data_IF_880467491784
#
_entry.id   IF_880467491784
#
_cell.length_a   1.000
_cell.length_b   1.000
_cell.length_c   1.000
_cell.angle_alpha   90.00
_cell.angle_beta   90.00
_cell.angle_gamma   90.00
#
_symmetry.space_group_name_H-M   'P 1'
#
loop_
_entity.id
_entity.type
_entity.pdbx_description
1 polymer ?
#
# COMPACT_ATOMS: atom_id res chain seq x y z
N UNK A 1 12.52 2.35 10.18
CA UNK A 1 11.25 3.10 9.95
C UNK A 1 9.85 2.08 10.10
N UNK A 2 8.84 2.30 10.47
CA UNK A 2 7.50 1.52 10.17
C UNK A 2 7.28 1.68 8.83
N UNK A 3 6.31 0.29 8.34
CA UNK A 3 6.20 -0.08 7.18
C UNK A 3 4.57 0.47 6.54
N UNK A 4 4.05 1.07 7.21
CA UNK A 4 3.32 2.31 7.12
C UNK A 4 3.83 3.57 6.66
N UNK A 5 4.38 4.15 7.60
CA UNK A 5 5.05 5.53 7.30
C UNK A 5 5.81 5.25 6.45
N UNK A 6 6.78 4.19 5.74
CA UNK A 6 7.05 4.22 4.69
C UNK A 6 6.33 4.10 3.10
N UNK A 7 5.58 3.34 3.31
CA UNK A 7 4.28 3.12 2.50
C UNK A 7 3.81 4.83 2.42
N UNK A 8 3.32 5.41 3.19
CA UNK A 8 2.62 6.50 2.45
C UNK A 8 3.96 7.52 2.28
N UNK A 9 4.89 7.49 2.50
CA UNK A 9 6.06 8.76 2.23
C UNK A 9 6.05 8.43 0.47
N UNK A 10 6.71 6.70 0.05
CA UNK A 10 6.37 6.31 -0.91
C UNK A 10 5.40 6.61 -2.04
N UNK A 11 4.22 6.56 -1.43
CA UNK A 11 2.71 7.04 -2.43
C UNK A 11 2.80 8.92 -2.54
N UNK A 12 3.54 9.41 -1.21
CA UNK A 12 3.57 10.36 -1.74
C UNK A 12 4.52 11.42 -3.11
N UNK A 13 5.88 11.04 -3.15
CA UNK A 13 6.75 10.54 -3.55
C UNK A 13 6.17 10.47 -4.74
N UNK A 14 5.26 8.84 -5.15
CA UNK A 14 5.09 8.80 -5.89
C UNK A 14 4.08 9.87 -7.02
N UNK A 15 3.03 10.61 -5.99
CA UNK A 15 2.02 11.27 -6.92
C UNK A 15 2.37 12.74 -6.85
N UNK A 16 3.69 12.98 -6.18
CA UNK A 16 4.37 14.34 -6.76
C UNK A 16 4.72 13.93 -8.10
N UNK A 17 5.80 12.88 -7.85
CA UNK A 17 6.53 12.58 -9.34
C UNK A 17 5.49 12.30 -10.50
N UNK A 18 4.68 11.76 -10.26
CA UNK A 18 3.78 11.77 -11.22
C UNK A 18 2.99 12.75 -12.24
N UNK A 19 2.41 13.92 -11.39
CA UNK A 19 2.10 15.21 -11.87
C UNK A 19 3.14 15.80 -12.62
N UNK A 20 4.19 15.61 -11.66
CA UNK A 20 5.17 16.65 -12.30
C UNK A 20 5.58 16.11 -13.60
N UNK A 21 5.83 15.02 -13.65
CA UNK A 21 6.37 14.79 -15.16
C UNK A 21 5.12 14.86 -16.33
N UNK A 22 3.71 14.61 -15.69
CA UNK A 22 2.79 15.35 -16.74
C UNK A 22 2.85 16.92 -16.83
N UNK A 23 3.23 17.51 -16.45
CA UNK A 23 3.24 18.86 -16.78
C UNK A 23 4.81 19.31 -17.51
N UNK A 24 6.07 18.66 -17.34
CA UNK A 24 7.03 18.74 -18.02
C UNK A 24 6.78 18.87 -19.79
N UNK A 25 7.46 20.04 -19.97
CA UNK A 25 7.38 20.34 -21.71
C UNK A 25 8.72 19.80 -21.60
N UNK A 26 9.82 19.65 -21.57
CA UNK A 26 11.37 19.16 -21.93
C UNK A 26 11.11 17.57 -21.69
N UNK A 27 11.40 16.91 -22.83
CA UNK A 27 11.72 15.20 -22.70
C UNK A 27 12.82 14.23 -21.90
N UNK A 28 14.02 15.08 -21.58
CA UNK A 28 14.87 14.56 -21.01
C UNK A 28 14.73 14.75 -19.13
N UNK A 29 13.88 16.02 -18.84
CA UNK A 29 13.28 15.68 -17.70
C UNK A 29 12.37 15.19 -17.27
N UNK A 30 11.19 14.83 -18.57
CA UNK A 30 10.30 14.03 -18.35
C UNK A 30 10.57 12.61 -17.84
N UNK A 31 11.85 12.47 -19.01
CA UNK A 31 12.37 10.84 -18.86
C UNK A 31 12.95 10.71 -17.06
N UNK A 32 13.61 11.42 -17.10
CA UNK A 32 14.20 11.40 -15.83
C UNK A 32 13.11 11.18 -14.58
N UNK A 33 12.11 11.67 -14.68
CA UNK A 33 11.23 12.06 -13.67
C UNK A 33 10.31 10.91 -13.67
N UNK A 34 9.90 10.22 -14.88
CA UNK A 34 9.36 9.06 -15.08
C UNK A 34 10.31 7.83 -14.98
N UNK A 35 11.18 7.90 -14.64
CA UNK A 35 12.67 6.86 -14.39
C UNK A 35 12.32 6.54 -12.41
N UNK A 36 12.46 7.96 -12.07
CA UNK A 36 12.21 8.34 -10.76
C UNK A 36 10.83 6.97 -9.78
N UNK A 37 9.49 7.55 -10.78
CA UNK A 37 8.51 7.25 -11.16
C UNK A 37 8.54 5.81 -10.75
N UNK A 38 8.85 4.89 -11.92
CA UNK A 38 9.18 4.24 -12.16
C UNK A 38 9.65 2.99 -10.89
N UNK A 39 10.87 3.59 -10.34
CA UNK A 39 11.52 2.48 -9.57
C UNK A 39 10.96 2.77 -8.02
N UNK A 40 10.03 3.31 -7.83
CA UNK A 40 9.18 3.70 -6.65
C UNK A 40 7.54 2.44 -6.99
N UNK A 41 7.29 2.25 -8.21
CA UNK A 41 6.50 1.40 -8.21
C UNK A 41 6.56 -0.29 -7.42
N UNK A 42 7.69 -0.65 -7.46
CA UNK A 42 7.70 -1.64 -6.57
C UNK A 42 7.38 -1.76 -5.06
N UNK A 43 7.66 -0.32 -4.56
CA UNK A 43 7.82 -0.87 -3.12
C UNK A 43 6.31 -0.18 -2.41
N UNK A 44 5.22 0.31 -3.68
CA UNK A 44 3.82 1.10 -3.86
C UNK A 44 3.35 -0.18 -3.67
N UNK A 45 3.60 -1.53 -4.24
CA UNK A 45 2.86 -2.54 -4.75
C UNK A 45 3.37 -3.23 -3.16
N UNK A 46 4.50 -3.71 -2.70
CA UNK A 46 5.23 -4.90 -2.26
C UNK A 46 5.10 -4.12 -0.92
N UNK A 47 4.89 -3.12 -0.59
CA UNK A 47 5.00 -3.13 1.36
C UNK A 47 3.40 -3.27 2.09
N UNK A 48 2.42 -2.55 1.46
CA UNK A 48 0.73 -3.03 1.83
C UNK A 48 0.51 -4.60 1.94
N UNK A 49 1.15 -5.17 0.66
CA UNK A 49 0.93 -6.71 0.27
C UNK A 49 1.77 -7.30 1.28
N UNK A 50 2.90 -7.15 1.70
CA UNK A 50 3.64 -7.67 2.99
C UNK A 50 2.98 -7.20 4.57
N UNK A 51 1.88 -6.37 4.81
CA UNK A 51 1.88 -6.11 5.75
C UNK A 51 0.13 -7.00 6.11
N UNK A 52 -0.49 -7.25 4.63
CA UNK A 52 -1.28 -8.19 4.73
C UNK A 52 -1.17 -9.52 4.84
N UNK A 53 -0.01 -9.82 4.27
CA UNK A 53 0.27 -10.85 4.41
C UNK A 53 0.32 -11.81 6.00
N UNK A 54 1.06 -10.47 6.82
CA UNK A 54 1.16 -10.35 8.23
C UNK A 54 0.26 -10.68 9.24
N UNK A 55 -0.78 -10.06 8.82
CA UNK A 55 -2.21 -10.27 9.76
C UNK A 55 -2.52 -11.44 9.29
N UNK A 56 -2.66 -11.92 8.09
CA UNK A 56 -3.26 -12.99 7.51
C UNK A 56 -2.78 -14.40 8.02
N UNK A 57 -3.47 -15.55 8.00
CA UNK A 57 -3.40 -16.55 8.85
C UNK A 57 -2.79 -17.19 7.20
N UNK A 58 -1.37 -18.56 7.82
CA UNK A 58 -0.90 -19.06 6.44
C UNK A 58 -2.18 -20.00 5.62
N UNK A 59 -3.05 -20.04 5.64
CA UNK A 59 -3.47 -20.92 5.00
C UNK A 59 -5.17 -20.11 3.87
N UNK A 60 -4.89 -18.84 4.46
CA UNK A 60 -5.67 -17.56 3.38
C UNK A 60 -4.38 -17.03 2.51
N UNK A 61 -3.34 -17.10 2.52
CA UNK A 61 -2.14 -16.10 2.06
C UNK A 61 -2.22 -16.60 0.72
N UNK A 62 -2.49 -17.66 0.45
CA UNK A 62 -2.66 -18.30 -1.46
C UNK A 62 -3.83 -17.29 -1.57
N UNK A 63 -4.82 -17.39 -1.19
CA UNK A 63 -6.67 -16.74 -1.34
C UNK A 63 -6.43 -15.30 -1.86
N UNK A 64 -5.09 -14.54 -0.84
CA UNK A 64 -5.11 -12.83 -0.76
C UNK A 64 -4.36 -13.01 -1.82
N UNK A 65 -3.26 -13.57 -2.05
CA UNK A 65 -2.49 -13.39 -3.34
C UNK A 65 -3.32 -13.13 -4.46
N UNK A 66 -4.26 -13.97 -4.72
CA UNK A 66 -4.85 -14.30 -5.94
C UNK A 66 -6.10 -12.98 -6.10
N UNK A 67 -6.73 -12.87 -5.08
CA UNK A 67 -7.03 -11.05 -5.12
C UNK A 67 -6.63 -9.90 -5.14
N UNK A 68 -5.58 -9.96 -5.12
CA UNK A 68 -4.03 -8.92 -4.94
C UNK A 68 -3.72 -9.18 -6.48
N UNK A 69 -3.56 -9.94 -7.33
CA UNK A 69 -3.49 -10.59 -8.99
C UNK A 69 -4.74 -10.17 -9.66
N UNK A 70 -5.43 -10.32 -9.32
CA UNK A 70 -7.11 -10.27 -9.77
C UNK A 70 -7.44 -9.06 -9.79
N UNK A 71 -7.27 -7.82 -8.40
CA UNK A 71 -7.27 -6.39 -8.67
C UNK A 71 -6.28 -5.67 -9.61
N UNK A 72 -5.10 -6.12 -9.72
CA UNK A 72 -3.96 -6.04 -10.63
C UNK A 72 -4.52 -5.88 -11.87
N UNK A 73 -4.82 -7.12 -12.29
CA UNK A 73 -5.47 -7.30 -13.71
C UNK A 73 -6.36 -6.65 -13.94
N UNK A 74 -7.56 -6.05 -13.38
CA UNK A 74 -8.81 -5.33 -13.19
C UNK A 74 -8.23 -3.94 -13.48
N UNK A 75 -7.36 -3.42 -12.81
CA UNK A 75 -6.22 -2.26 -12.88
C UNK A 75 -5.85 -2.40 -14.08
N UNK A 76 -5.63 -3.07 -14.50
CA UNK A 76 -4.72 -3.32 -16.04
C UNK A 76 -5.32 -3.13 -17.17
N UNK A 77 -7.12 -3.64 -17.01
CA UNK A 77 -7.99 -3.67 -18.23
C UNK A 77 -8.84 -2.68 -18.44
N UNK A 78 -8.98 -1.66 -17.28
CA UNK A 78 -9.11 -0.73 -16.66
C UNK A 78 -8.48 0.71 -17.34
N UNK A 79 -7.29 0.57 -17.60
CA UNK A 79 -6.45 1.65 -17.70
C UNK A 79 -6.65 1.94 -19.59
N UNK A 80 -6.42 0.69 -20.39
CA UNK A 80 -6.72 1.50 -21.57
C UNK A 80 -8.22 2.04 -22.09
N UNK A 81 -9.27 1.35 -20.90
CA UNK A 81 -10.87 2.50 -21.39
C UNK A 81 -10.66 3.43 -20.97
N UNK A 82 -10.17 3.69 -19.83
CA UNK A 82 -9.72 5.07 -19.66
C UNK A 82 -8.81 6.06 -20.44
N UNK A 83 -7.69 5.39 -20.82
CA UNK A 83 -6.89 6.35 -22.29
C UNK A 83 -8.01 6.20 -23.28
N UNK A 84 -9.04 5.52 -24.01
CA UNK A 84 -9.57 5.49 -24.83
C UNK A 84 -10.81 6.66 -24.82
N UNK A 85 -11.35 7.36 -23.01
CA UNK A 85 -12.20 8.31 -23.17
C UNK A 85 -11.17 9.39 -23.06
N UNK A 86 -10.19 9.33 -22.43
CA UNK A 86 -9.33 10.80 -21.84
C UNK A 86 -8.89 11.62 -22.97
N UNK A 87 -8.26 10.88 -24.63
CA UNK A 87 -7.68 11.21 -25.38
C UNK A 87 -6.77 12.08 -25.47
N UNK A 88 -6.28 12.70 -24.58
CA UNK A 88 -4.73 13.49 -24.13
C UNK A 88 -4.30 12.62 -23.02
N UNK A 89 -2.98 12.55 -23.05
CA UNK A 89 -1.93 11.64 -22.08
C UNK A 89 -1.59 12.26 -20.62
N UNK A 90 -1.83 13.65 -21.25
CA UNK A 90 -1.71 14.40 -19.72
C UNK A 90 -3.02 14.56 -19.33
N UNK A 91 -4.37 14.40 -19.57
CA UNK A 91 -5.46 14.26 -18.59
C UNK A 91 -5.59 12.57 -18.66
N UNK A 92 -5.02 11.61 -18.77
CA UNK A 92 -5.04 9.85 -18.79
C UNK A 92 -3.81 9.81 -17.49
N UNK A 93 -2.56 10.93 -17.19
CA UNK A 93 -1.62 11.35 -16.24
C UNK A 93 -2.41 11.81 -15.38
N UNK A 94 -3.03 12.63 -15.34
CA UNK A 94 -3.63 13.27 -13.94
C UNK A 94 -5.04 12.56 -13.63
N UNK A 95 -5.34 12.07 -13.81
CA UNK A 95 -6.89 11.05 -13.79
C UNK A 95 -5.94 9.87 -12.61
N UNK A 96 -5.14 9.20 -13.33
CA UNK A 96 -4.82 8.13 -12.58
C UNK A 96 -3.93 8.59 -11.35
N UNK A 97 -3.29 9.44 -11.49
CA UNK A 97 -2.16 10.07 -10.40
C UNK A 97 -3.37 10.63 -9.24
N UNK A 98 -4.49 11.48 -9.89
CA UNK A 98 -5.49 11.19 -8.66
C UNK A 98 -6.28 10.38 -7.96
N UNK A 99 -6.18 9.11 -8.84
CA UNK A 99 -6.59 7.38 -7.96
C UNK A 99 -5.56 7.38 -6.91
N UNK A 100 -4.54 7.82 -7.23
CA UNK A 100 -3.01 7.35 -6.32
C UNK A 100 -3.21 8.30 -4.99
N UNK A 101 -3.58 9.32 -4.84
CA UNK A 101 -3.91 10.27 -4.27
C UNK A 101 -5.06 10.29 -3.10
N UNK A 102 -6.08 9.28 -3.58
CA UNK A 102 -6.82 8.81 -2.88
C UNK A 102 -6.84 7.67 -1.72
N UNK A 103 -5.78 7.00 -2.67
CA UNK A 103 -4.88 6.03 -1.48
C UNK A 103 -3.87 6.76 0.06
N UNK A 104 -3.94 8.17 0.43
CA UNK A 104 -3.64 8.69 1.05
C UNK A 104 -4.49 8.64 2.50
N UNK A 105 -5.88 9.26 1.47
CA UNK A 105 -7.33 8.54 2.83
C UNK A 105 -7.57 7.21 3.70
N UNK A 106 -6.57 6.68 3.14
CA UNK A 106 -6.49 5.37 3.77
C UNK A 106 -6.00 5.39 5.25
N UNK A 107 -4.65 6.18 5.61
CA UNK A 107 -3.79 6.27 6.35
C UNK A 107 -4.34 5.91 7.65
N UNK A 108 -5.22 6.13 8.12
CA UNK A 108 -6.11 6.25 9.52
C UNK A 108 -6.85 4.36 9.60
N UNK A 109 -6.98 4.18 8.90
CA UNK A 109 -7.53 2.54 8.38
C UNK A 109 -6.67 1.62 8.56
N UNK A 110 -4.93 1.70 8.16
CA UNK A 110 -4.11 1.16 7.76
C UNK A 110 -3.11 0.57 9.45
N UNK A 111 -3.46 -0.67 10.20
CA UNK A 111 -2.59 -0.84 10.76
C UNK A 111 -1.24 -0.95 10.72
N UNK A 112 -0.42 -0.72 11.65
CA UNK A 112 1.34 -0.89 11.55
C UNK A 112 1.59 -2.44 11.58
N UNK A 113 2.60 -2.68 10.92
CA UNK A 113 2.69 -4.03 11.03
C UNK A 113 3.23 -4.75 12.53
N UNK A 114 2.19 -5.82 12.58
CA UNK A 114 2.47 -6.53 14.25
C UNK A 114 3.89 -7.18 14.00
N UNK A 115 4.69 -7.61 12.98
CA UNK A 115 6.08 -7.61 13.79
C UNK A 115 6.72 -6.64 13.36
N UNK A 116 6.74 -5.80 12.67
CA UNK A 116 7.74 -4.30 12.89
C UNK A 116 7.44 -3.73 14.41
N UNK A 117 6.24 -3.73 14.83
CA UNK A 117 6.22 -3.14 16.42
C UNK A 117 7.24 -4.13 17.15
N UNK A 118 7.04 -5.53 17.55
CA UNK A 118 7.61 -6.72 18.18
C UNK A 118 8.88 -6.05 18.01
N UNK A 119 9.44 -6.18 16.68
CA UNK A 119 10.98 -5.89 16.40
C UNK A 119 11.36 -4.47 17.18
N UNK A 120 10.67 -3.81 17.32
CA UNK A 120 10.67 -2.53 18.17
C UNK A 120 10.47 -2.41 19.58
N UNK A 121 10.03 -3.15 19.98
CA UNK A 121 10.21 -3.73 21.61
C UNK A 121 8.57 -2.98 22.08
N UNK A 122 7.61 -2.44 21.17
CA UNK A 122 6.25 -2.04 21.00
C UNK A 122 5.43 -2.99 21.14
N UNK A 123 4.86 -3.65 22.40
CA UNK A 123 4.51 -4.66 22.67
C UNK A 123 3.19 -4.79 22.83
N UNK A 124 3.12 -3.72 23.70
CA UNK A 124 1.50 -3.30 23.69
C UNK A 124 0.92 -3.31 22.87
N UNK A 125 0.85 -2.15 21.34
CA UNK A 125 0.72 -2.04 19.70
C UNK A 125 0.60 -2.95 19.00
N UNK A 126 1.59 -3.62 19.23
CA UNK A 126 1.31 -5.00 18.28
C UNK A 126 -0.03 -6.16 18.77
N UNK A 127 0.09 -6.37 20.40
CA UNK A 127 -0.65 -6.80 21.54
C UNK A 127 -2.02 -6.02 21.36
N UNK A 128 -2.52 -5.03 20.35
CA UNK A 128 -3.92 -4.47 20.45
C UNK A 128 -4.11 -4.73 19.00
N UNK A 129 -3.19 -5.02 18.05
CA UNK A 129 -3.55 -5.10 16.86
C UNK A 129 -4.00 -6.80 16.73
N UNK A 130 -3.44 -7.73 17.55
CA UNK A 130 -3.62 -8.70 17.37
C UNK A 130 -5.16 -9.49 18.21
N UNK A 131 -5.15 -8.23 18.90
CA UNK A 131 -6.46 -8.81 20.13
C UNK A 131 -7.59 -8.48 19.02
N UNK A 132 -7.90 -7.37 18.26
CA UNK A 132 -8.46 -6.75 17.18
C UNK A 132 -9.01 -7.66 15.89
N UNK A 133 -7.57 -8.75 15.87
CA UNK A 133 -8.06 -9.50 14.68
C UNK A 133 -8.60 -10.75 15.21
N UNK A 134 -7.93 -11.10 16.30
CA UNK A 134 -8.44 -12.75 17.19
C UNK A 134 -9.99 -12.23 17.62
N UNK A 135 -10.23 -10.92 18.31
CA UNK A 135 -11.96 -10.57 18.15
C UNK A 135 -12.70 -10.47 17.00
N UNK A 136 -12.52 -10.27 15.82
CA UNK A 136 -13.47 -9.88 14.64
C UNK A 136 -13.39 -11.95 13.99
N UNK A 137 -12.22 -12.46 14.40
CA UNK A 137 -11.60 -13.58 14.02
C UNK A 137 -12.48 -15.08 14.96
N UNK A 138 -13.36 -14.50 16.19
CA UNK A 138 -14.04 -14.93 17.13
C UNK A 138 -12.75 -16.17 18.03
N UNK A 139 -11.61 -15.86 17.76
CA UNK A 139 -10.86 -16.32 18.62
C UNK A 139 -10.07 -15.19 19.05
N UNK A 140 -10.93 -14.87 20.80
CA UNK A 140 -10.70 -13.92 21.41
C UNK A 140 -9.56 -14.54 22.68
N UNK A 141 -8.23 -13.91 22.41
CA UNK A 141 -6.97 -14.57 23.58
C UNK A 141 -7.03 -13.13 24.73
N UNK A 142 -7.23 -12.96 25.88
CA UNK A 142 -6.92 -12.14 26.64
C UNK A 142 -6.02 -11.64 26.26
N UNK A 143 -5.52 -9.92 26.39
CA UNK A 143 -4.67 -8.81 25.72
C UNK A 143 -3.34 -8.69 26.29
N UNK A 144 -3.45 -9.06 27.72
CA UNK A 144 -2.33 -9.25 28.73
C UNK A 144 -1.60 -10.72 28.30
N UNK A 145 -1.93 -11.56 28.01
CA UNK A 145 -1.66 -12.90 27.85
C UNK A 145 -1.05 -12.91 26.39
N UNK A 146 -1.19 -12.21 25.58
CA UNK A 146 -0.46 -11.81 24.44
C UNK A 146 0.69 -11.01 24.40
N UNK A 147 0.74 -10.04 25.29
CA UNK A 147 2.17 -9.29 25.68
C UNK A 147 2.83 -10.34 26.26
N UNK A 148 2.37 -10.71 27.19
CA UNK A 148 3.60 -11.98 28.07
C UNK A 148 4.37 -13.00 26.84
N UNK A 149 3.49 -13.16 26.35
CA UNK A 149 4.21 -14.54 24.45
C UNK A 149 4.75 -13.94 23.97
N UNK A 150 4.99 -11.76 23.69
CA UNK A 150 5.64 -11.62 22.75
C UNK A 150 6.77 -10.68 23.38
N UNK A 151 6.76 -10.08 24.74
CA UNK A 151 7.97 -10.35 25.66
C UNK A 151 8.87 -11.90 25.88
#
# INVERSE_FOLDING_TARGET
YGRKITFFFTIIITAITAISSVLQHDFTAFAIIKTINGSLMPSVFQLPFIIVLEIVSPEMRARMNGIVNISWTLGLCILPLLAYFSRSWVTLGLATSSVTIIFLLYYTFLPESPRWLVSQERYEEAAAILYQIGEKNGKTKEKNVLVQKLQ
#
